data_IF_448706182091
#
_entry.id   IF_448706182091
#
_cell.length_a   1.000
_cell.length_b   1.000
_cell.length_c   1.000
_cell.angle_alpha   90.00
_cell.angle_beta   90.00
_cell.angle_gamma   90.00
#
_symmetry.space_group_name_H-M   'P 1'
#
loop_
_entity.id
_entity.type
_entity.pdbx_description
1 polymer ?
#
# COMPACT_ATOMS: atom_id res chain seq x y z
N UNK A 1 -5.61 14.27 2.76
CA UNK A 1 -6.16 14.62 4.14
C UNK A 1 -4.48 15.15 4.20
N UNK A 2 -4.45 16.48 4.55
CA UNK A 2 -2.96 17.10 6.00
C UNK A 2 -3.46 17.48 7.46
N UNK A 3 -2.64 16.92 8.72
CA UNK A 3 -2.84 16.92 9.50
C UNK A 3 -1.65 18.52 9.58
N UNK A 4 -2.38 19.81 10.61
CA UNK A 4 -1.95 20.64 11.04
C UNK A 4 -2.04 20.77 12.52
N UNK A 5 -1.14 20.42 13.56
CA UNK A 5 -1.56 20.53 14.84
C UNK A 5 -2.87 19.48 15.20
N UNK A 6 -3.57 20.18 15.91
CA UNK A 6 -5.14 19.85 15.89
C UNK A 6 -5.73 19.27 15.04
N UNK A 7 -5.87 20.35 13.89
CA UNK A 7 -6.67 20.92 12.71
C UNK A 7 -5.83 19.94 11.65
N UNK A 8 -7.46 19.47 11.00
CA UNK A 8 -7.49 18.91 9.34
C UNK A 8 -7.69 19.32 8.23
N UNK A 9 -7.03 19.47 7.65
CA UNK A 9 -7.79 20.08 5.76
C UNK A 9 -7.64 19.05 5.00
N UNK A 10 -8.86 19.02 4.23
CA UNK A 10 -8.54 18.34 2.60
C UNK A 10 -8.32 19.08 1.90
N UNK A 11 -6.76 18.44 1.65
CA UNK A 11 -6.37 18.66 0.23
C UNK A 11 -6.62 17.58 -0.88
N UNK A 12 -6.49 18.47 -2.31
CA UNK A 12 -7.08 17.62 -3.47
C UNK A 12 -5.90 18.07 -4.09
N UNK A 13 -4.91 17.32 -4.83
CA UNK A 13 -3.84 17.26 -5.98
C UNK A 13 -3.20 15.94 -6.30
N UNK A 14 -2.22 15.86 -6.34
CA UNK A 14 -1.30 15.02 -7.14
C UNK A 14 -1.31 13.85 -5.42
N UNK A 15 -1.67 12.84 -5.80
CA UNK A 15 -1.71 11.62 -4.99
C UNK A 15 -0.27 10.45 -5.17
N UNK A 16 0.51 10.16 -4.82
CA UNK A 16 1.45 9.21 -5.08
C UNK A 16 0.62 8.27 -5.88
N UNK A 17 1.18 7.21 -6.99
CA UNK A 17 0.80 6.57 -7.51
C UNK A 17 1.49 5.05 -7.49
N UNK A 18 1.13 4.09 -6.91
CA UNK A 18 1.30 2.79 -6.39
C UNK A 18 2.15 2.23 -7.23
N UNK A 19 3.87 2.12 -6.98
CA UNK A 19 4.76 1.84 -7.62
C UNK A 19 4.51 0.21 -8.57
N UNK A 20 4.79 -0.07 -9.76
CA UNK A 20 4.89 -1.49 -10.00
C UNK A 20 5.80 -1.56 -10.82
N UNK A 21 7.09 -2.38 -10.12
CA UNK A 21 7.98 -2.90 -11.09
C UNK A 21 7.84 -3.28 -12.45
N UNK A 22 8.84 -3.20 -13.52
CA UNK A 22 8.69 -3.78 -14.79
C UNK A 22 9.32 -5.28 -14.58
N UNK A 23 8.48 -6.07 -15.43
CA UNK A 23 8.67 -7.71 -15.49
C UNK A 23 9.84 -7.70 -16.39
N UNK A 24 10.95 -6.97 -15.71
CA UNK A 24 12.65 -7.98 -16.47
C UNK A 24 12.80 -8.78 -15.34
N UNK A 25 12.39 -9.36 -14.04
CA UNK A 25 13.22 -10.27 -13.20
C UNK A 25 12.21 -11.58 -13.06
N UNK A 26 13.03 -12.74 -13.55
CA UNK A 26 11.96 -13.92 -13.02
C UNK A 26 11.96 -14.22 -11.52
N UNK A 27 10.83 -14.73 -11.23
CA UNK A 27 10.25 -15.31 -9.82
C UNK A 27 11.57 -15.52 -8.71
N UNK A 28 12.30 -16.59 -9.34
CA UNK A 28 13.42 -17.22 -8.38
C UNK A 28 14.68 -16.20 -8.22
N UNK A 29 14.42 -15.16 -9.04
CA UNK A 29 15.20 -13.92 -9.17
C UNK A 29 15.26 -13.08 -7.80
N UNK A 30 13.62 -12.96 -7.16
CA UNK A 30 13.09 -12.06 -6.64
C UNK A 30 13.02 -12.94 -4.96
N UNK A 31 13.35 -14.39 -5.21
CA UNK A 31 13.10 -15.17 -4.19
C UNK A 31 13.64 -14.85 -2.86
N UNK A 32 14.92 -14.12 -2.65
CA UNK A 32 15.31 -13.54 -1.50
C UNK A 32 14.98 -11.88 -0.75
N UNK A 33 13.97 -11.49 -1.91
CA UNK A 33 13.42 -10.26 -1.93
C UNK A 33 12.26 -10.16 -1.15
N UNK A 34 11.46 -9.66 -0.29
CA UNK A 34 10.02 -9.83 0.79
C UNK A 34 9.08 -9.28 -0.04
N UNK A 35 9.48 -8.73 -1.15
CA UNK A 35 8.22 -8.26 -1.88
C UNK A 35 7.80 -9.00 -3.29
N UNK A 36 8.74 -9.98 -3.43
CA UNK A 36 8.62 -11.71 -4.15
C UNK A 36 8.02 -12.58 -3.69
N UNK A 37 7.29 -12.83 -2.73
CA UNK A 37 7.01 -13.87 -2.24
C UNK A 37 6.13 -13.58 -0.75
N UNK A 38 5.04 -14.50 -0.48
CA UNK A 38 3.74 -14.16 0.12
C UNK A 38 4.48 -14.31 1.91
N UNK A 39 4.52 -13.10 2.64
CA UNK A 39 5.19 -13.55 3.68
C UNK A 39 4.24 -12.03 4.46
N UNK A 40 4.50 -11.59 5.92
CA UNK A 40 4.64 -10.46 6.73
C UNK A 40 5.79 -11.17 7.26
N UNK A 41 6.11 -9.26 7.68
CA UNK A 41 7.31 -8.70 8.05
C UNK A 41 7.65 -7.45 8.92
N UNK A 42 8.39 -7.42 9.55
CA UNK A 42 8.61 -5.91 10.26
C UNK A 42 9.56 -5.25 9.57
N UNK A 43 9.89 -4.58 8.86
CA UNK A 43 11.08 -3.74 8.43
C UNK A 43 12.40 -3.10 9.44
N UNK A 44 13.35 -2.74 9.33
CA UNK A 44 14.17 -2.39 10.22
C UNK A 44 14.17 -1.03 10.82
N UNK A 45 12.96 -0.18 9.96
CA UNK A 45 12.26 1.02 10.58
C UNK A 45 11.22 0.72 11.28
N UNK A 46 10.97 0.13 11.50
CA UNK A 46 9.31 -0.49 11.95
C UNK A 46 8.39 -0.80 11.39
N UNK A 47 8.74 -0.19 10.27
CA UNK A 47 7.56 -0.34 9.52
C UNK A 47 6.85 -1.92 9.35
N UNK A 48 5.72 -1.99 9.26
CA UNK A 48 4.75 -3.33 9.35
C UNK A 48 4.30 -3.46 7.75
N UNK A 49 4.85 -4.81 7.10
CA UNK A 49 4.68 -4.91 5.73
C UNK A 49 4.11 -6.53 5.99
N UNK A 50 3.16 -6.63 4.15
CA UNK A 50 2.71 -8.01 4.16
C UNK A 50 2.43 -8.22 2.69
N UNK A 51 3.57 -9.23 2.02
CA UNK A 51 2.98 -9.32 0.43
C UNK A 51 2.08 -10.64 0.36
N UNK A 52 1.22 -10.35 -0.59
CA UNK A 52 0.63 -11.17 -1.51
C UNK A 52 1.07 -12.03 -3.02
N UNK A 53 0.36 -12.79 -2.93
CA UNK A 53 1.22 -13.42 -4.44
C UNK A 53 -0.34 -13.93 -4.96
N UNK A 54 -0.26 -14.65 -6.19
CA UNK A 54 -1.12 -15.44 -6.64
C UNK A 54 -2.67 -15.39 -6.52
N UNK A 55 -3.07 -14.84 -6.08
CA UNK A 55 -4.81 -13.94 -5.33
C UNK A 55 -5.26 -13.74 -6.61
N UNK A 56 -6.24 -13.66 -6.87
CA UNK A 56 -7.79 -13.08 -7.24
C UNK A 56 -6.81 -11.11 -7.30
N UNK A 57 -6.37 -10.72 -6.33
CA UNK A 57 -6.17 -9.26 -6.45
C UNK A 57 -5.06 -9.09 -7.01
N UNK A 58 -4.07 -10.27 -7.05
CA UNK A 58 -2.61 -9.72 -7.78
C UNK A 58 -2.16 -10.14 -8.95
N UNK A 59 -3.47 -11.35 -9.52
CA UNK A 59 -3.54 -11.96 -10.21
C UNK A 59 -2.00 -13.44 -10.57
N UNK A 60 -1.99 -14.03 -11.56
CA UNK A 60 -1.11 -15.31 -11.22
C UNK A 60 0.29 -14.67 -11.98
N UNK A 61 1.56 -14.99 -11.26
CA UNK A 61 2.87 -14.39 -11.57
C UNK A 61 2.97 -13.30 -10.91
N UNK A 62 2.70 -12.77 -10.21
CA UNK A 62 2.66 -11.21 -9.57
C UNK A 62 2.31 -11.57 -8.13
N UNK A 63 3.04 -10.52 -7.36
CA UNK A 63 3.17 -10.02 -5.90
C UNK A 63 2.48 -9.14 -5.73
N UNK A 64 1.69 -8.49 -4.43
CA UNK A 64 1.09 -7.24 -3.84
C UNK A 64 2.21 -7.03 -2.79
N UNK A 65 2.50 -5.76 -2.67
CA UNK A 65 3.03 -5.00 -0.85
C UNK A 65 2.30 -4.43 -0.72
N UNK A 66 1.82 -4.39 1.25
CA UNK A 66 1.01 -3.39 1.64
C UNK A 66 2.04 -3.26 2.87
N UNK A 67 1.77 -2.10 3.14
CA UNK A 67 2.33 -1.11 4.76
C UNK A 67 1.06 -1.08 5.17
N UNK A 68 1.41 -1.16 6.81
CA UNK A 68 0.30 -0.68 7.98
C UNK A 68 0.81 0.96 8.01
N UNK A 69 -0.55 2.03 7.84
CA UNK A 69 0.01 2.81 7.84
C UNK A 69 -1.31 3.86 8.99
N UNK A 70 -1.46 4.91 9.09
CA UNK A 70 -2.39 5.13 10.03
C UNK A 70 -3.50 6.26 8.44
N UNK A 71 -4.50 5.82 8.11
CA UNK A 71 -5.27 6.46 6.95
C UNK A 71 -6.31 7.02 7.19
N UNK A 72 -6.32 8.88 7.32
CA UNK A 72 -7.03 9.52 7.67
C UNK A 72 -8.38 10.10 6.15
N UNK A 73 -10.03 9.99 6.80
CA UNK A 73 -11.19 9.66 6.12
C UNK A 73 -11.51 11.08 6.86
N UNK A 74 -12.70 11.43 5.96
CA UNK A 74 -13.33 12.85 6.23
C UNK A 74 -14.49 12.17 5.39
N UNK A 75 -15.38 12.17 6.71
CA UNK A 75 -17.37 11.53 6.25
C UNK A 75 -18.33 12.82 6.00
N UNK A 76 -18.58 13.27 5.27
CA UNK A 76 -19.38 14.19 4.89
C UNK A 76 -20.84 14.57 6.08
N UNK A 77 -21.29 15.70 7.03
CA UNK A 77 -22.05 15.56 7.72
C UNK A 77 -23.42 15.99 7.44
N UNK A 78 -24.54 15.32 7.12
CA UNK A 78 -25.92 16.42 7.05
C UNK A 78 -26.21 17.67 7.31
N UNK A 79 -26.40 18.34 6.28
CA UNK A 79 -26.16 19.98 6.69
C UNK A 79 -25.16 20.54 6.14
N UNK A 80 -23.46 20.29 5.74
CA UNK A 80 -22.25 20.39 5.17
C UNK A 80 -21.11 20.39 6.42
N UNK A 81 -20.16 20.35 5.44
CA UNK A 81 -18.88 19.97 6.64
C UNK A 81 -18.72 18.30 6.58
N UNK A 82 -17.46 18.54 7.87
CA UNK A 82 -16.91 16.95 7.68
C UNK A 82 -16.86 16.50 8.82
N UNK A 83 -16.95 14.95 9.25
CA UNK A 83 -16.45 14.59 10.49
C UNK A 83 -15.26 13.79 9.91
N UNK A 84 -14.11 14.14 10.97
CA UNK A 84 -12.91 13.53 10.22
C UNK A 84 -12.23 12.45 11.21
N UNK A 85 -11.72 11.57 11.02
CA UNK A 85 -11.35 9.98 11.40
C UNK A 85 -10.00 9.65 11.16
N UNK A 86 -9.51 8.52 12.07
CA UNK A 86 -8.19 7.94 11.73
C UNK A 86 -8.38 6.86 11.65
N UNK A 87 -7.68 5.58 10.70
CA UNK A 87 -7.82 4.10 11.40
C UNK A 87 -6.25 4.00 10.94
N UNK A 88 -5.97 2.62 11.35
CA UNK A 88 -4.78 1.71 10.97
C UNK A 88 -5.47 0.52 10.19
N UNK A 89 -4.46 0.82 8.90
CA UNK A 89 -5.58 -0.27 7.61
C UNK A 89 -3.90 -0.46 6.99
N UNK A 90 -3.89 -1.70 6.12
CA UNK A 90 -3.00 -2.03 5.24
C UNK A 90 -3.58 -1.47 3.87
N UNK A 91 -2.33 -0.68 3.70
CA UNK A 91 -2.46 0.36 2.60
C UNK A 91 -1.25 -0.19 1.17
N UNK A 92 -2.15 -0.86 0.09
CA UNK A 92 -1.31 -1.08 -0.90
C UNK A 92 -0.24 -0.03 -1.35
N UNK A 93 1.05 -0.27 -1.60
CA UNK A 93 2.42 0.06 -1.78
C UNK A 93 2.51 -0.10 -3.31
N UNK A 94 3.23 -1.31 -3.40
CA UNK A 94 3.45 -1.30 -4.42
C UNK A 94 3.15 -2.68 -5.26
N UNK A 95 3.62 -3.22 -6.88
CA UNK A 95 3.21 -4.65 -7.36
C UNK A 95 4.39 -5.10 -7.99
N UNK A 96 4.68 -6.13 -7.44
CA UNK A 96 5.88 -7.05 -8.66
C UNK A 96 5.25 -7.75 -9.92
N UNK A 97 5.83 -7.84 -10.93
CA UNK A 97 5.26 -8.58 -12.03
C UNK A 97 6.51 -9.72 -12.02
N UNK A 98 6.41 -10.97 -11.74
CA UNK A 98 7.18 -11.86 -12.50
C UNK A 98 7.71 -11.59 -14.22
N UNK A 99 9.11 -11.63 -14.83
CA UNK A 99 9.12 -11.95 -16.35
C UNK A 99 8.59 -13.89 -16.53
N UNK A 100 7.81 -13.71 -17.54
CA UNK A 100 7.31 -15.42 -17.95
C UNK A 100 8.48 -15.73 -18.66
N UNK A 101 9.75 -16.76 -17.89
CA UNK A 101 11.21 -16.96 -18.44
C UNK A 101 12.08 -16.09 -18.96
#
# INVERSE_FOLDING_TARGET
MKRSGTSYSIERGWAFNNLTYLPFMTRAQWSANPLGYANSWKASDESLWRTECDTEVTGSNACRSYGWTTVYHALPKPGGGYTFGQDNQWVFNNMVMFRRW
#
